data_IF_247783488756
#
_entry.id   IF_247783488756
#
_cell.length_a   1.000
_cell.length_b   1.000
_cell.length_c   1.000
_cell.angle_alpha   90.00
_cell.angle_beta   90.00
_cell.angle_gamma   90.00
#
_symmetry.space_group_name_H-M   'P 1'
#
loop_
_entity.id
_entity.type
_entity.pdbx_description
1 polymer ?
#
# COMPACT_ATOMS: atom_id res chain seq x y z
N UNK A 1 -29.21 0.73 -7.00
CA UNK A 1 -27.89 1.33 -7.40
C UNK A 1 -26.74 -0.11 -7.10
N UNK A 2 -26.30 -0.72 -7.63
CA UNK A 2 -25.55 -2.11 -7.72
C UNK A 2 -23.93 -1.42 -7.22
N UNK A 3 -23.57 -1.99 -5.85
CA UNK A 3 -22.19 -2.00 -5.98
C UNK A 3 -21.44 -2.23 -7.08
N UNK A 4 -20.80 -1.57 -8.03
CA UNK A 4 -20.02 -2.50 -8.78
C UNK A 4 -19.07 -3.56 -7.85
N UNK A 5 -19.29 -4.88 -7.80
CA UNK A 5 -18.35 -6.21 -7.46
C UNK A 5 -16.81 -5.61 -7.40
N UNK A 6 -16.04 -5.09 -6.13
CA UNK A 6 -14.76 -4.80 -6.51
C UNK A 6 -14.10 -6.65 -7.12
N UNK A 7 -13.70 -6.50 -8.21
CA UNK A 7 -12.99 -7.10 -8.54
C UNK A 7 -11.00 -6.62 -9.07
N UNK A 8 -10.77 -7.76 -8.29
CA UNK A 8 -9.28 -7.30 -7.87
C UNK A 8 -8.39 -8.30 -8.01
N UNK A 9 -7.65 -8.51 -8.67
CA UNK A 9 -6.81 -9.81 -8.58
C UNK A 9 -5.91 -10.04 -7.88
N UNK A 10 -5.46 -11.29 -7.24
CA UNK A 10 -4.56 -11.30 -6.40
C UNK A 10 -3.05 -11.20 -7.36
N UNK A 11 -1.61 -10.88 -6.54
CA UNK A 11 -0.90 -10.70 -6.98
C UNK A 11 0.88 -10.33 -6.04
N UNK A 12 2.08 -10.37 -6.47
CA UNK A 12 3.34 -10.67 -5.58
C UNK A 12 2.94 -8.76 -5.36
N UNK A 13 3.54 -8.76 -3.79
CA UNK A 13 3.35 -7.20 -3.44
C UNK A 13 5.12 -7.08 -3.21
N UNK A 14 5.70 -5.87 -3.65
CA UNK A 14 7.18 -5.29 -3.88
C UNK A 14 6.95 -4.18 -3.15
N UNK A 15 7.72 -3.80 -1.89
CA UNK A 15 8.87 -3.04 -1.50
C UNK A 15 9.88 -2.44 -2.45
N UNK A 16 9.75 -1.73 -2.79
CA UNK A 16 10.93 -0.96 -3.77
C UNK A 16 11.74 0.37 -3.28
N UNK A 17 13.06 0.02 -3.49
CA UNK A 17 14.11 1.09 -2.47
C UNK A 17 13.08 2.96 -3.11
N UNK A 18 12.79 2.73 -4.61
CA UNK A 18 11.93 3.78 -4.44
C UNK A 18 12.76 5.29 -4.49
N UNK A 19 11.91 6.66 -4.79
CA UNK A 19 12.61 7.78 -4.14
C UNK A 19 11.46 8.96 -3.90
N UNK A 20 12.17 9.64 -3.65
CA UNK A 20 11.51 10.94 -2.70
C UNK A 20 11.81 11.81 -3.78
N UNK A 21 10.62 12.84 -4.14
CA UNK A 21 11.14 13.97 -5.22
C UNK A 21 9.98 15.14 -5.16
N UNK A 22 9.40 15.49 -3.51
CA UNK A 22 8.59 16.43 -3.25
C UNK A 22 7.89 16.16 -2.61
N UNK A 23 7.77 16.52 -2.07
CA UNK A 23 6.16 16.61 -0.43
C UNK A 23 4.83 15.66 -1.19
N UNK A 24 4.31 14.32 -0.90
CA UNK A 24 3.60 13.80 -1.26
C UNK A 24 4.17 12.83 -2.58
N UNK A 25 4.91 13.28 -3.21
CA UNK A 25 5.51 12.70 -4.56
C UNK A 25 6.60 11.45 -4.51
N UNK A 26 6.75 10.16 -4.54
CA UNK A 26 7.19 9.54 -4.40
C UNK A 26 6.80 8.58 -4.08
N UNK A 27 7.94 7.54 -4.03
CA UNK A 27 7.58 5.65 -3.62
C UNK A 27 8.56 5.16 -3.27
N UNK A 28 8.14 3.98 -2.69
CA UNK A 28 8.92 3.14 -1.96
C UNK A 28 9.56 3.66 -0.33
N UNK A 29 11.01 2.95 -0.36
CA UNK A 29 11.63 2.96 1.25
C UNK A 29 11.84 3.85 0.90
N UNK A 30 12.81 5.08 0.59
CA UNK A 30 13.12 6.09 0.57
C UNK A 30 12.21 7.50 0.51
N UNK A 31 10.92 7.22 -0.38
CA UNK A 31 10.13 7.74 -0.22
C UNK A 31 9.36 7.85 1.57
N UNK A 32 9.00 7.01 2.12
CA UNK A 32 8.19 6.91 3.36
C UNK A 32 9.10 7.33 4.36
N UNK A 33 10.32 6.70 4.50
CA UNK A 33 11.47 7.55 5.47
C UNK A 33 11.76 8.94 5.38
N UNK A 34 11.28 9.46 3.82
CA UNK A 34 11.44 10.88 3.80
C UNK A 34 10.12 11.93 4.43
N UNK A 35 9.49 10.88 4.43
CA UNK A 35 8.13 11.42 4.40
C UNK A 35 7.28 11.48 6.33
N UNK A 36 8.31 10.41 6.71
CA UNK A 36 7.58 9.70 7.88
C UNK A 36 8.86 9.72 9.10
N UNK A 37 10.10 9.56 8.48
CA UNK A 37 11.06 9.23 9.06
C UNK A 37 11.09 8.86 10.74
N UNK A 38 11.02 10.92 11.21
CA UNK A 38 10.60 10.85 13.10
C UNK A 38 9.40 10.35 13.23
N UNK A 39 8.44 10.09 12.74
CA UNK A 39 7.28 9.33 13.06
C UNK A 39 7.89 7.94 13.19
N UNK A 40 8.41 7.43 12.36
CA UNK A 40 8.76 5.97 12.70
C UNK A 40 9.83 5.79 13.49
N UNK A 41 10.76 6.68 14.26
CA UNK A 41 11.72 6.37 15.08
C UNK A 41 10.53 6.76 16.15
N UNK A 42 9.59 7.48 16.40
CA UNK A 42 8.92 7.54 17.32
C UNK A 42 7.78 6.29 17.67
N UNK A 43 7.86 5.77 16.73
CA UNK A 43 7.33 4.53 16.81
C UNK A 43 7.95 2.84 16.83
N UNK A 44 9.26 2.80 16.91
CA UNK A 44 10.20 2.19 17.50
C UNK A 44 10.99 1.34 15.75
N UNK A 45 10.75 2.08 14.99
CA UNK A 45 11.32 1.88 13.22
C UNK A 45 12.57 2.99 13.20
N UNK A 46 13.50 2.92 13.79
CA UNK A 46 15.11 3.86 14.06
C UNK A 46 15.73 4.18 13.01
N UNK A 47 15.74 3.36 12.01
CA UNK A 47 16.25 3.57 10.60
C UNK A 47 15.26 3.29 9.50
N UNK A 48 16.31 3.84 8.21
CA UNK A 48 15.52 3.63 6.88
C UNK A 48 15.42 1.71 6.45
N UNK A 49 16.46 0.86 7.41
CA UNK A 49 15.95 -0.08 7.09
C UNK A 49 15.26 -1.03 7.57
N UNK A 50 14.54 0.04 8.44
CA UNK A 50 13.67 -0.65 9.52
C UNK A 50 11.83 -0.22 8.65
N UNK A 51 11.61 0.42 7.54
CA UNK A 51 10.66 0.44 6.53
C UNK A 51 10.46 -0.55 6.50
N UNK A 52 10.65 -1.92 5.74
CA UNK A 52 10.50 -3.07 5.43
C UNK A 52 9.29 -3.80 6.28
N UNK A 53 10.16 -3.79 7.99
CA UNK A 53 9.52 -4.43 9.22
C UNK A 53 8.00 -3.38 8.90
N UNK A 54 8.09 -1.96 8.79
CA UNK A 54 6.83 -1.19 9.26
C UNK A 54 5.92 -1.89 8.28
N UNK A 55 6.33 -1.86 6.83
CA UNK A 55 5.52 -2.15 5.84
C UNK A 55 5.01 -3.68 6.04
N UNK A 56 5.38 -4.68 6.72
CA UNK A 56 5.57 -5.91 6.56
C UNK A 56 4.07 -6.00 7.86
N UNK A 57 4.44 -5.53 8.68
CA UNK A 57 3.26 -5.13 9.83
C UNK A 57 2.12 -4.64 9.69
N UNK A 58 1.71 -4.03 8.31
CA UNK A 58 0.57 -3.63 8.17
C UNK A 58 0.00 -4.50 6.81
N UNK A 59 0.79 -5.35 6.05
CA UNK A 59 0.53 -5.93 4.74
C UNK A 59 0.32 -7.80 5.32
N UNK A 60 -0.08 -8.18 6.27
CA UNK A 60 -1.06 -9.07 7.14
C UNK A 60 -2.04 -9.74 6.70
N UNK A 61 -2.34 -11.10 6.93
CA UNK A 61 -3.52 -11.80 6.57
C UNK A 61 -4.71 -11.38 7.32
N UNK A 62 -5.77 -10.80 6.88
CA UNK A 62 -7.01 -10.39 6.96
C UNK A 62 -6.79 -8.78 7.22
N UNK A 63 -5.83 -8.10 6.17
CA UNK A 63 -5.67 -6.78 6.46
C UNK A 63 -6.53 -6.23 5.35
N UNK A 64 -7.31 -5.16 5.88
CA UNK A 64 -8.40 -4.56 5.65
C UNK A 64 -8.13 -4.12 3.86
N UNK A 65 -9.05 -4.19 2.63
CA UNK A 65 -8.49 -3.77 1.19
C UNK A 65 -10.28 -2.60 1.39
N UNK A 66 -9.68 -1.42 1.24
CA UNK A 66 -10.24 0.64 1.66
C UNK A 66 -10.21 0.95 0.26
N UNK A 67 -10.88 0.64 -0.34
CA UNK A 67 -10.90 1.72 -1.82
C UNK A 67 -11.86 3.32 -1.19
N UNK A 68 -11.09 4.10 -2.00
CA UNK A 68 -11.47 5.35 -2.23
C UNK A 68 -12.19 5.98 -3.66
N UNK A 69 -13.49 5.80 -3.79
CA UNK A 69 -14.34 5.90 -4.59
C UNK A 69 -13.63 6.77 -6.21
N UNK A 70 -12.91 7.55 -5.69
CA UNK A 70 -12.62 8.25 -6.60
C UNK A 70 -11.35 8.68 -7.63
N UNK A 71 -10.70 7.59 -7.72
CA UNK A 71 -10.00 7.07 -8.57
C UNK A 71 -9.23 6.32 -9.03
N UNK A 72 -10.80 5.24 -9.35
CA UNK A 72 -11.00 4.16 -10.30
C UNK A 72 -10.70 4.24 -11.59
N UNK A 73 -10.41 5.21 -12.05
CA UNK A 73 -10.48 5.82 -13.68
C UNK A 73 -8.80 6.43 -14.08
N UNK A 74 -8.07 4.94 -14.50
CA UNK A 74 -6.80 4.74 -15.19
C UNK A 74 -6.21 3.77 -14.60
N UNK A 75 -4.88 3.65 -15.00
CA UNK A 75 -3.89 2.83 -15.08
C UNK A 75 -2.92 2.26 -13.91
N UNK A 76 -3.38 2.93 -12.72
CA UNK A 76 -3.12 2.54 -11.51
C UNK A 76 -4.38 2.83 -10.70
N UNK A 77 -5.34 1.14 -10.42
CA UNK A 77 -5.83 0.99 -8.97
C UNK A 77 -4.82 1.09 -8.01
N UNK A 78 -5.21 2.20 -7.04
CA UNK A 78 -4.59 2.06 -5.77
C UNK A 78 -5.43 1.76 -4.91
N UNK A 79 -4.64 0.61 -4.24
CA UNK A 79 -5.59 0.16 -2.84
C UNK A 79 -4.73 0.47 -1.91
N UNK A 80 -5.36 1.14 -0.93
CA UNK A 80 -5.13 0.92 0.50
C UNK A 80 -5.64 -0.20 1.14
N UNK A 81 -4.06 -0.73 2.05
CA UNK A 81 -4.73 -1.85 2.76
C UNK A 81 -4.29 -1.11 4.59
N UNK A 82 -5.44 -1.63 4.74
CA UNK A 82 -5.24 -1.23 6.54
C UNK A 82 -5.15 -2.65 7.01
N UNK A 83 -3.82 -2.52 7.97
CA UNK A 83 -3.36 -3.67 9.13
C UNK A 83 -3.48 -3.10 10.70
N UNK A 84 -3.19 -3.47 11.13
CA UNK A 84 -3.27 -3.20 12.73
C UNK A 84 -2.56 -2.19 13.22
N UNK A 85 -1.54 -1.56 12.45
CA UNK A 85 -0.28 -0.89 12.49
C UNK A 85 -0.25 0.23 11.77
N UNK A 86 -1.12 0.20 10.57
CA UNK A 86 -0.98 1.65 10.01
C UNK A 86 -2.08 1.09 8.38
N UNK A 87 -1.69 2.14 7.59
CA UNK A 87 -2.07 1.72 6.02
C UNK A 87 -0.63 1.66 5.53
N UNK A 88 -0.73 0.65 4.49
CA UNK A 88 -0.38 0.77 2.80
C UNK A 88 -0.88 1.09 1.78
N UNK A 89 -0.35 1.78 0.56
CA UNK A 89 -0.49 2.28 -0.20
C UNK A 89 -0.23 1.30 -1.37
N UNK A 90 -0.73 1.03 -2.43
CA UNK A 90 -0.07 -0.03 -3.46
C UNK A 90 -0.73 0.62 -4.63
N UNK A 91 -0.10 0.39 -5.38
CA UNK A 91 -0.20 0.70 -7.46
C UNK A 91 -0.12 -0.80 -7.56
N UNK A 92 -1.14 -0.85 -8.62
CA UNK A 92 -1.07 -2.26 -9.23
C UNK A 92 -0.31 -2.08 -10.74
N UNK A 93 -0.01 -3.12 -10.81
CA UNK A 93 0.73 -3.04 -12.61
C UNK A 93 0.26 -4.59 -13.14
N UNK A 94 0.20 -4.73 -14.18
CA UNK A 94 0.40 -5.63 -15.31
C UNK A 94 1.49 -6.42 -14.84
N UNK A 95 1.86 -7.71 -14.82
CA UNK A 95 3.11 -8.05 -14.50
C UNK A 95 3.44 -8.41 -15.99
N UNK A 96 5.13 -8.27 -15.80
CA UNK A 96 5.88 -8.17 -16.87
C UNK A 96 6.16 -9.63 -17.44
N UNK A 97 5.78 -10.72 -16.48
CA UNK A 97 6.28 -11.83 -16.64
C UNK A 97 5.42 -12.54 -17.09
N UNK A 98 3.65 -12.50 -16.65
CA UNK A 98 2.53 -13.48 -16.65
C UNK A 98 0.95 -12.26 -16.87
N UNK A 99 1.07 -12.56 -18.13
CA UNK A 99 0.10 -12.59 -18.98
C UNK A 99 -1.58 -12.47 -18.14
N UNK A 100 -2.15 -11.29 -17.82
CA UNK A 100 -3.39 -11.45 -16.81
C UNK A 100 -3.24 -11.40 -15.68
N UNK A 101 -2.22 -10.96 -14.91
CA UNK A 101 -1.56 -11.17 -13.25
C UNK A 101 -1.18 -9.85 -13.31
N UNK A 102 -1.37 -9.66 -11.24
CA UNK A 102 -1.04 -8.31 -11.20
C UNK A 102 0.29 -8.52 -10.62
N UNK A 103 0.79 -7.35 -10.45
CA UNK A 103 2.37 -7.27 -9.10
C UNK A 103 1.56 -5.56 -8.51
N UNK A 104 1.75 -5.40 -7.09
CA UNK A 104 2.11 -4.41 -6.31
C UNK A 104 2.94 -3.97 -5.77
N UNK A 105 3.09 -2.50 -6.16
CA UNK A 105 4.01 -1.84 -5.43
C UNK A 105 3.95 -0.78 -4.65
N UNK A 106 4.08 -1.19 -3.27
CA UNK A 106 4.15 -0.64 -1.75
C UNK A 106 4.63 1.49 -2.58
N UNK A 107 3.57 2.48 -2.66
CA UNK A 107 3.87 3.77 -2.69
C UNK A 107 4.37 3.95 -1.56
N UNK A 108 3.33 4.72 -0.50
CA UNK A 108 3.60 5.08 0.79
C UNK A 108 3.12 4.10 1.80
N UNK A 109 3.29 4.49 3.11
CA UNK A 109 2.79 3.22 4.00
C UNK A 109 3.13 4.69 5.36
N UNK A 110 1.87 4.79 5.98
CA UNK A 110 1.38 5.70 7.15
C UNK A 110 0.96 5.11 8.05
N UNK A 111 0.89 5.20 9.55
CA UNK A 111 -0.19 4.92 10.85
C UNK A 111 -0.98 6.30 10.87
N UNK A 112 -2.36 5.96 10.12
CA UNK A 112 -3.40 6.04 10.25
C UNK A 112 -4.83 4.78 10.32
N UNK A 113 -5.50 4.98 11.58
CA UNK A 113 -6.37 3.95 11.71
C UNK A 113 -7.58 4.18 11.38
N UNK A 114 -7.86 5.56 10.48
CA UNK A 114 -9.02 5.93 9.61
C UNK A 114 -8.53 6.25 8.69
N UNK A 115 -8.53 5.32 7.57
CA UNK A 115 -8.24 5.65 6.25
C UNK A 115 -9.41 5.99 5.47
N UNK A 116 -9.42 7.46 4.57
CA UNK A 116 -10.87 7.14 3.73
C UNK A 116 -10.97 6.13 2.98
N UNK A 117 -12.33 6.27 2.73
CA UNK A 117 -12.88 5.08 1.79
C UNK A 117 -13.72 3.86 2.60
N UNK A 118 -13.73 2.96 2.06
CA UNK A 118 -15.05 2.02 2.22
C UNK A 118 -14.10 0.53 2.33
N UNK A 119 -14.55 0.05 3.57
CA UNK A 119 -13.98 -1.45 3.24
C UNK A 119 -14.49 -2.21 2.19
N UNK A 120 -13.72 -3.06 1.24
CA UNK A 120 -14.61 -3.54 0.55
C UNK A 120 -14.14 -5.12 0.16
N UNK A 121 -12.55 -5.29 0.90
CA UNK A 121 -12.73 -6.84 0.72
C UNK A 121 -11.83 -6.95 2.35
N UNK A 122 -10.92 -8.54 2.26
CA UNK A 122 -9.72 -8.54 3.15
C UNK A 122 -8.51 -9.18 2.59
N UNK A 123 -7.00 -9.26 2.75
CA UNK A 123 -6.23 -10.29 2.15
C UNK A 123 -6.25 -11.45 2.53
N UNK A 124 -6.50 -12.05 1.85
CA UNK A 124 -6.38 -14.12 2.34
C UNK A 124 -4.84 -14.02 1.55
N UNK A 125 -3.83 -15.02 2.15
CA UNK A 125 -2.96 -15.43 2.16
C UNK A 125 -3.10 -16.97 1.97
N UNK A 126 -3.16 -17.58 0.83
CA UNK A 126 -3.07 -19.31 0.87
C UNK A 126 -2.12 -19.70 1.04
#
# INVERSE_FOLDING_TARGET
MTSKQFNQLGGKIFLRAGKHIGPHKGFGVRHIWSERGSKLIQWGFPTIHDVPRFVSEIIVHQAGIVCEFSEMGGYHRVVVLRGRKGCAVLAAFDSPNDEGSLIYSVVTAYRNINPNGTLVAQVSVL
#
